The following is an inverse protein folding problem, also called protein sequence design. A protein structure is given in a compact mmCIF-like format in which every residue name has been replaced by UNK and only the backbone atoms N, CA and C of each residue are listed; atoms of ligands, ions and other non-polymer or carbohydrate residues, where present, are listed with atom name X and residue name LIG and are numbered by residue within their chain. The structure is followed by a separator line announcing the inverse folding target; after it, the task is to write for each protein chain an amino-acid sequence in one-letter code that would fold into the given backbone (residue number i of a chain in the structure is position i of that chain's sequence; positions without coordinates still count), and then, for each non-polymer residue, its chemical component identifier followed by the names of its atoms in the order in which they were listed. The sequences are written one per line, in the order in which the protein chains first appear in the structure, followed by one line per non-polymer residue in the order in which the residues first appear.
data_IF_655034593040
#
_entry.id   IF_655034593040
#
_cell.length_a   1.000
_cell.length_b   1.000
_cell.length_c   1.000
_cell.angle_alpha   90.00
_cell.angle_beta   90.00
_cell.angle_gamma   90.00
#
_symmetry.space_group_name_H-M   'P 1'
#
loop_
_entity.id
_entity.type
_entity.pdbx_description
1 polymer ?
#
# COMPACT_ATOMS: atom_id res chain seq x y z
N UNK A 1 -69.94 31.89 -19.28
CA UNK A 1 -69.02 31.18 -20.07
C UNK A 1 -67.86 31.32 -20.51
N UNK A 2 -67.36 32.58 -19.93
CA UNK A 2 -65.87 32.79 -20.83
C UNK A 2 -64.84 32.58 -19.40
N UNK A 3 -65.09 32.28 -17.90
CA UNK A 3 -63.98 31.99 -17.52
C UNK A 3 -63.87 30.78 -17.27
N UNK A 4 -64.76 29.58 -17.44
CA UNK A 4 -64.51 28.27 -17.47
C UNK A 4 -63.73 28.10 -18.95
N UNK A 5 -63.07 28.30 -19.62
CA UNK A 5 -62.43 27.95 -20.77
C UNK A 5 -61.50 28.68 -20.68
N UNK A 6 -60.53 29.61 -20.18
CA UNK A 6 -59.52 30.01 -19.26
C UNK A 6 -59.28 29.01 -17.89
N UNK A 7 -59.64 29.16 -17.35
CA UNK A 7 -59.86 27.68 -16.48
C UNK A 7 -58.90 26.15 -16.91
N UNK A 8 -59.58 25.94 -18.17
CA UNK A 8 -59.21 24.55 -18.56
C UNK A 8 -57.71 24.65 -19.50
N UNK A 9 -57.51 25.76 -19.93
CA UNK A 9 -56.14 26.51 -20.46
C UNK A 9 -55.38 26.58 -19.51
N UNK A 10 -55.47 26.76 -18.42
CA UNK A 10 -54.53 27.03 -17.44
C UNK A 10 -53.98 25.44 -16.85
N UNK A 11 -54.68 24.43 -16.70
CA UNK A 11 -54.62 23.18 -16.67
C UNK A 11 -53.77 21.88 -17.27
N UNK A 12 -53.84 22.27 -18.82
CA UNK A 12 -53.31 21.76 -19.77
C UNK A 12 -51.76 22.11 -20.09
N UNK A 13 -51.25 23.21 -19.33
CA UNK A 13 -50.23 23.57 -19.73
C UNK A 13 -49.10 23.07 -18.97
N UNK A 14 -48.99 22.78 -17.53
CA UNK A 14 -47.67 22.32 -16.91
C UNK A 14 -47.30 20.90 -17.35
N UNK A 15 -47.78 19.81 -17.98
CA UNK A 15 -47.39 18.30 -17.88
C UNK A 15 -46.79 17.94 -19.16
N UNK A 16 -46.07 19.06 -19.33
CA UNK A 16 -44.49 18.53 -20.11
C UNK A 16 -42.94 19.31 -19.43
N UNK A 17 -43.04 18.47 -18.03
CA UNK A 17 -42.15 18.19 -17.92
C UNK A 17 -41.35 17.51 -18.31
N UNK A 18 -40.46 17.48 -18.84
CA UNK A 18 -39.69 16.58 -19.99
C UNK A 18 -38.76 16.06 -18.54
N UNK A 19 -39.70 14.55 -17.95
CA UNK A 19 -38.40 13.86 -17.22
C UNK A 19 -37.01 13.45 -18.32
N UNK A 20 -36.03 14.11 -17.78
CA UNK A 20 -34.78 13.80 -18.53
C UNK A 20 -34.62 12.69 -17.14
N UNK A 21 -34.22 11.62 -18.19
CA UNK A 21 -34.20 10.62 -16.99
C UNK A 21 -32.52 10.52 -16.67
N UNK A 22 -32.13 10.22 -15.37
CA UNK A 22 -30.80 10.56 -15.08
C UNK A 22 -30.79 8.96 -14.80
N UNK A 23 -29.89 8.54 -14.78
CA UNK A 23 -28.71 7.38 -14.16
C UNK A 23 -27.39 6.68 -14.67
N UNK A 24 -26.90 5.75 -13.93
CA UNK A 24 -25.54 5.11 -14.49
C UNK A 24 -25.66 3.86 -15.75
N UNK A 25 -24.75 4.38 -16.82
CA UNK A 25 -24.64 4.04 -17.90
C UNK A 25 -23.37 3.20 -17.64
N UNK A 26 -23.07 1.59 -18.06
CA UNK A 26 -21.84 1.04 -17.63
C UNK A 26 -22.08 0.18 -19.13
N UNK A 27 -20.80 -0.05 -19.51
CA UNK A 27 -20.23 -0.47 -20.86
C UNK A 27 -18.76 -1.10 -20.59
N UNK A 28 -18.68 -1.47 -21.71
CA UNK A 28 -17.18 -2.01 -22.37
C UNK A 28 -16.42 -0.85 -23.34
N UNK A 29 -15.20 -0.66 -23.23
CA UNK A 29 -14.43 -0.12 -24.15
C UNK A 29 -13.09 -0.90 -25.22
N UNK A 30 -13.76 -1.06 -26.16
CA UNK A 30 -12.74 -2.19 -26.89
C UNK A 30 -11.90 -1.16 -27.77
N UNK A 31 -10.89 -1.68 -28.49
CA UNK A 31 -10.28 -1.46 -29.26
C UNK A 31 -11.06 -2.03 -31.10
N UNK A 32 -10.07 -1.83 -31.96
CA UNK A 32 -10.35 -2.29 -33.39
C UNK A 32 -10.20 -3.48 -33.66
N UNK A 33 -9.64 -4.64 -32.80
CA UNK A 33 -9.15 -5.78 -32.43
C UNK A 33 -9.72 -6.26 -31.34
N UNK A 34 -11.01 -5.64 -30.81
CA UNK A 34 -11.66 -6.38 -29.54
C UNK A 34 -10.98 -6.56 -28.74
N UNK A 35 -9.38 -6.10 -28.35
CA UNK A 35 -9.25 -5.42 -27.27
C UNK A 35 -9.42 -4.79 -26.28
N UNK A 36 -9.64 -4.87 -25.09
CA UNK A 36 -9.79 -3.78 -24.08
C UNK A 36 -8.92 -2.72 -23.89
N UNK A 37 -9.57 -1.57 -23.61
CA UNK A 37 -8.97 0.09 -23.73
C UNK A 37 -8.51 0.37 -22.04
N UNK A 38 -7.78 -0.46 -21.28
CA UNK A 38 -7.72 0.44 -20.06
C UNK A 38 -7.06 1.92 -19.88
N UNK A 39 -7.59 2.50 -18.64
CA UNK A 39 -7.19 3.74 -18.62
C UNK A 39 -7.90 5.13 -19.20
N UNK A 40 -8.75 4.64 -20.65
CA UNK A 40 -9.59 5.69 -21.51
C UNK A 40 -9.99 6.23 -20.13
N UNK A 41 -10.09 7.66 -20.68
CA UNK A 41 -11.17 8.76 -20.02
C UNK A 41 -12.08 9.26 -21.02
N UNK A 42 -13.67 9.27 -19.91
CA UNK A 42 -14.73 9.08 -20.29
C UNK A 42 -15.59 10.26 -19.61
N UNK A 43 -15.45 11.06 -20.60
CA UNK A 43 -16.12 12.60 -20.15
C UNK A 43 -17.78 13.02 -20.62
N UNK A 44 -18.19 13.86 -19.75
CA UNK A 44 -19.83 14.33 -20.38
C UNK A 44 -19.24 15.72 -20.80
N UNK A 45 -19.67 15.66 -22.45
CA UNK A 45 -19.16 17.07 -22.75
C UNK A 45 -20.13 18.39 -21.90
N UNK A 46 -18.76 19.21 -21.95
CA UNK A 46 -19.43 20.93 -20.73
C UNK A 46 -20.00 20.02 -19.34
N UNK A 47 -19.68 18.85 -19.20
CA UNK A 47 -20.11 18.82 -17.57
C UNK A 47 -18.29 18.60 -16.83
N UNK A 48 -18.03 19.08 -15.38
CA UNK A 48 -17.14 18.46 -14.80
C UNK A 48 -17.28 16.78 -14.27
N UNK A 49 -18.08 16.13 -14.92
CA UNK A 49 -17.84 14.68 -14.55
C UNK A 49 -17.55 13.56 -15.53
N UNK A 50 -16.91 12.48 -14.75
CA UNK A 50 -16.10 11.68 -15.86
C UNK A 50 -15.53 10.75 -14.74
N UNK A 51 -15.30 9.22 -15.70
CA UNK A 51 -14.73 8.58 -15.28
C UNK A 51 -13.46 7.29 -15.95
N UNK A 52 -12.81 6.39 -15.32
CA UNK A 52 -11.67 5.86 -16.80
C UNK A 52 -11.94 4.66 -16.44
N UNK A 53 -12.11 3.76 -17.63
CA UNK A 53 -11.62 2.49 -17.66
C UNK A 53 -11.34 2.10 -17.10
N UNK A 54 -12.21 0.67 -16.47
CA UNK A 54 -10.51 -0.97 -15.94
C UNK A 54 -9.80 -1.04 -16.65
N UNK A 55 -8.81 -2.28 -16.07
CA UNK A 55 -8.21 -2.94 -16.69
C UNK A 55 -8.82 -3.99 -17.67
N UNK A 56 -10.07 -4.31 -17.28
CA UNK A 56 -10.94 -5.24 -18.31
C UNK A 56 -11.97 -4.07 -19.76
N UNK A 57 -11.56 -2.81 -19.73
CA UNK A 57 -12.14 -2.05 -20.38
C UNK A 57 -13.31 -1.80 -19.83
N UNK A 58 -13.68 -1.76 -18.85
CA UNK A 58 -15.30 -1.79 -18.24
C UNK A 58 -15.32 -0.21 -17.33
N UNK A 59 -16.36 0.71 -17.48
CA UNK A 59 -16.55 1.91 -17.05
C UNK A 59 -18.03 2.06 -16.74
N UNK A 60 -18.44 3.06 -15.85
CA UNK A 60 -19.51 3.18 -14.79
C UNK A 60 -19.20 4.70 -15.15
N UNK A 61 -20.65 5.56 -15.61
CA UNK A 61 -20.56 6.88 -15.51
C UNK A 61 -22.42 7.13 -15.24
N UNK A 62 -22.00 8.40 -14.42
CA UNK A 62 -23.58 8.81 -13.89
C UNK A 62 -23.75 9.80 -15.01
N UNK A 63 -24.82 9.55 -15.57
CA UNK A 63 -25.56 10.50 -17.23
C UNK A 63 -26.98 10.90 -17.19
N UNK A 64 -27.13 12.27 -18.00
CA UNK A 64 -29.01 12.34 -18.27
C UNK A 64 -29.06 12.07 -19.65
N UNK A 65 -30.28 11.28 -20.23
CA UNK A 65 -30.67 11.56 -22.01
C UNK A 65 -30.98 12.88 -22.48
N UNK A 66 -29.19 13.00 -23.19
CA UNK A 66 -29.11 13.66 -23.93
C UNK A 66 -27.34 14.00 -23.79
N UNK A 67 -27.20 14.08 -22.71
CA UNK A 67 -25.71 14.28 -22.82
C UNK A 67 -25.23 13.74 -23.62
N UNK A 68 -23.39 14.19 -23.89
CA UNK A 68 -22.93 13.22 -25.01
C UNK A 68 -21.61 13.19 -24.21
N UNK A 69 -21.19 11.25 -24.27
CA UNK A 69 -20.53 11.24 -23.91
C UNK A 69 -18.72 11.30 -24.47
N UNK A 70 -17.58 11.43 -23.85
CA UNK A 70 -16.83 11.63 -24.98
C UNK A 70 -15.50 10.36 -24.66
N UNK A 71 -15.21 10.19 -24.72
CA UNK A 71 -14.31 8.91 -25.07
C UNK A 71 -12.97 8.96 -25.75
N UNK A 72 -11.76 9.39 -24.40
CA UNK A 72 -10.62 9.50 -25.19
C UNK A 72 -9.42 8.98 -24.64
N UNK A 73 -8.58 8.81 -25.29
CA UNK A 73 -7.45 7.85 -24.98
C UNK A 73 -5.81 7.98 -25.98
N UNK A 74 -4.74 8.25 -25.24
CA UNK A 74 -3.32 8.50 -26.03
C UNK A 74 -3.27 7.53 -27.54
N UNK A 75 -3.24 8.24 -29.14
CA UNK A 75 -3.31 7.19 -29.67
C UNK A 75 -4.50 6.69 -30.80
N UNK A 76 -5.90 7.30 -29.86
CA UNK A 76 -6.85 6.77 -30.25
C UNK A 76 -7.73 8.37 -30.67
N UNK A 77 -8.57 7.81 -32.15
CA UNK A 77 -9.72 8.83 -32.23
C UNK A 77 -10.70 9.17 -31.38
N UNK A 78 -10.95 10.53 -30.79
CA UNK A 78 -12.35 10.60 -29.74
C UNK A 78 -13.17 10.26 -30.30
N UNK A 79 -13.95 9.47 -29.38
CA UNK A 79 -15.77 8.99 -29.98
C UNK A 79 -16.51 9.64 -29.09
N UNK A 80 -17.52 10.29 -30.04
CA UNK A 80 -18.38 11.15 -29.24
C UNK A 80 -20.33 10.47 -29.56
N UNK A 81 -20.39 9.96 -28.33
CA UNK A 81 -21.85 8.97 -27.98
C UNK A 81 -22.74 9.94 -26.96
N UNK A 82 -23.74 9.90 -28.09
CA UNK A 82 -25.65 10.62 -27.33
C UNK A 82 -26.11 9.90 -26.73
N UNK A 83 -26.24 10.15 -24.99
CA UNK A 83 -26.50 9.16 -24.47
C UNK A 83 -28.44 9.22 -24.51
N UNK A 84 -29.10 8.22 -24.76
CA UNK A 84 -30.64 7.73 -25.24
C UNK A 84 -31.32 6.94 -24.20
N UNK A 85 -32.47 7.51 -24.09
CA UNK A 85 -32.95 6.72 -22.71
C UNK A 85 -33.52 4.85 -22.89
N UNK A 86 -32.90 4.33 -24.05
CA UNK A 86 -32.89 2.55 -24.21
C UNK A 86 -31.27 2.58 -23.67
N UNK A 87 -30.47 3.49 -23.38
CA UNK A 87 -29.22 3.24 -22.73
C UNK A 87 -29.33 2.62 -21.25
N UNK A 88 -30.29 3.08 -20.92
CA UNK A 88 -30.58 2.70 -19.53
C UNK A 88 -31.39 1.20 -18.95
N UNK A 89 -32.07 0.90 -20.32
CA UNK A 89 -33.23 0.04 -20.18
C UNK A 89 -32.20 -1.63 -20.78
N UNK A 90 -31.14 -1.16 -21.08
CA UNK A 90 -30.37 -2.58 -21.81
C UNK A 90 -28.95 -2.56 -21.26
N UNK A 91 -28.57 -3.81 -20.73
CA UNK A 91 -27.39 -4.64 -19.94
C UNK A 91 -26.05 -3.50 -20.77
N UNK A 92 -24.92 -4.35 -20.40
CA UNK A 92 -23.71 -3.59 -20.55
C UNK A 92 -23.34 -3.03 -21.79
N UNK A 93 -23.46 -1.66 -22.51
CA UNK A 93 -23.01 -1.66 -23.70
C UNK A 93 -21.37 -1.30 -24.30
N UNK A 94 -21.19 -2.00 -25.38
CA UNK A 94 -20.27 -1.94 -25.68
C UNK A 94 -19.65 -0.80 -26.99
N UNK A 95 -18.53 -0.28 -26.95
CA UNK A 95 -18.06 0.97 -27.35
C UNK A 95 -16.78 0.82 -27.95
N UNK A 96 -16.61 0.85 -29.21
CA UNK A 96 -15.03 0.59 -30.40
C UNK A 96 -14.66 1.74 -30.51
N UNK A 97 -13.46 1.85 -29.92
CA UNK A 97 -12.41 3.26 -30.53
C UNK A 97 -11.88 2.85 -31.04
N UNK A 98 -11.56 3.04 -32.57
CA UNK A 98 -10.70 3.57 -33.73
C UNK A 98 -9.29 3.85 -33.34
N UNK A 99 -8.10 2.99 -33.26
CA UNK A 99 -6.77 3.68 -33.62
C UNK A 99 -6.45 4.82 -34.10
N UNK A 100 -5.97 5.41 -33.96
CA UNK A 100 -4.84 6.49 -34.89
C UNK A 100 -3.48 6.38 -34.67
N UNK A 101 -2.64 6.31 -35.53
CA UNK A 101 -1.08 6.21 -35.67
C UNK A 101 -1.05 7.69 -35.51
N UNK A 102 -0.41 7.84 -34.28
CA UNK A 102 0.29 9.18 -34.15
C UNK A 102 1.48 9.71 -34.73
N UNK A 103 1.63 10.86 -35.65
CA UNK A 103 2.66 11.22 -36.26
C UNK A 103 3.30 11.96 -34.65
N UNK A 104 5.02 11.34 -35.18
CA UNK A 104 5.76 12.24 -34.03
C UNK A 104 5.77 13.84 -34.50
N UNK A 105 5.33 15.01 -33.51
CA UNK A 105 6.00 16.19 -33.71
C UNK A 105 6.99 16.26 -34.09
N UNK A 106 7.82 16.64 -35.30
CA UNK A 106 8.83 17.07 -35.88
C UNK A 106 8.31 18.42 -36.16
N UNK A 107 9.57 19.43 -35.53
CA UNK A 107 9.68 21.06 -35.81
C UNK A 107 10.15 21.01 -37.71
N UNK A 108 9.34 21.07 -38.44
CA UNK A 108 9.61 21.23 -39.65
C UNK A 108 10.86 22.38 -40.09
N UNK A 109 10.53 23.20 -39.18
CA UNK A 109 11.46 24.82 -39.32
C UNK A 109 12.70 24.10 -38.65
N UNK A 110 13.13 23.35 -37.61
CA UNK A 110 14.31 23.34 -37.39
C UNK A 110 15.01 21.97 -38.62
N UNK A 111 14.65 21.32 -38.80
CA UNK A 111 14.98 20.53 -40.37
C UNK A 111 15.35 21.61 -41.50
N UNK A 112 14.57 22.47 -42.11
CA UNK A 112 14.43 23.32 -43.07
C UNK A 112 15.95 24.05 -42.59
N UNK A 113 16.30 24.34 -41.58
CA UNK A 113 17.40 25.14 -41.49
C UNK A 113 18.47 24.32 -41.83
N UNK A 114 18.50 23.23 -41.11
CA UNK A 114 19.79 22.04 -41.55
C UNK A 114 20.01 22.18 -42.88
N UNK A 115 18.89 22.01 -43.96
CA UNK A 115 19.11 21.83 -45.12
C UNK A 115 19.80 22.65 -45.98
N UNK A 116 19.32 24.26 -45.18
CA UNK A 116 20.15 25.66 -45.79
C UNK A 116 21.47 25.40 -45.92
N UNK A 117 22.09 24.90 -44.73
CA UNK A 117 23.92 24.76 -44.93
C UNK A 117 24.67 23.62 -45.57
N UNK A 118 23.95 22.70 -46.34
CA UNK A 118 24.83 21.60 -46.85
C UNK A 118 25.63 22.33 -48.05
N UNK A 119 26.96 22.20 -47.94
CA UNK A 119 28.00 22.44 -48.90
C UNK A 119 27.41 21.18 -50.01
N UNK A 120 26.95 21.75 -51.48
CA UNK A 120 27.09 20.47 -52.39
C UNK A 120 28.35 19.46 -52.43
N UNK A 121 29.92 20.46 -52.27
CA UNK A 121 30.83 19.74 -52.68
C UNK A 121 31.44 18.49 -51.84
N UNK A 122 30.33 17.97 -50.57
CA UNK A 122 30.94 17.04 -49.48
C UNK A 122 29.64 15.96 -49.73
N UNK A 123 29.98 15.20 -50.83
CA UNK A 123 29.29 13.84 -51.00
C UNK A 123 30.20 12.11 -50.85
N UNK A 124 29.19 11.54 -49.80
CA UNK A 124 29.43 10.28 -48.53
C UNK A 124 29.43 9.32 -50.18
N UNK A 125 30.43 8.15 -50.02
CA UNK A 125 30.35 7.71 -51.05
C UNK A 125 29.45 6.58 -50.59
N UNK A 126 28.57 5.93 -51.21
CA UNK A 126 27.37 4.79 -51.72
C UNK A 126 28.25 3.40 -51.08
N UNK A 127 27.56 2.82 -49.91
CA UNK A 127 27.69 1.77 -48.79
C UNK A 127 27.50 0.25 -49.86
N UNK A 128 27.19 0.20 -50.85
CA UNK A 128 26.81 -0.64 -51.36
C UNK A 128 27.96 -1.80 -52.19
N UNK A 129 29.31 -0.56 -51.77
CA UNK A 129 30.97 -1.29 -52.65
C UNK A 129 31.39 -2.14 -51.22
N UNK A 130 31.18 -2.08 -49.75
CA UNK A 130 31.84 -2.63 -48.74
C UNK A 130 31.21 -3.84 -48.16
N UNK A 131 32.78 -4.76 -48.13
CA UNK A 131 33.01 -6.02 -48.36
C UNK A 131 32.29 -6.41 -46.83
N UNK A 132 31.86 -5.31 -46.15
CA UNK A 132 31.03 -6.08 -44.45
C UNK A 132 30.00 -6.28 -44.59
N UNK A 133 29.22 -7.50 -44.05
CA UNK A 133 27.54 -7.59 -44.07
C UNK A 133 27.38 -7.43 -42.95
N UNK A 134 26.18 -6.75 -42.52
CA UNK A 134 25.44 -6.21 -41.66
C UNK A 134 24.81 -6.98 -40.91
N UNK A 135 24.19 -7.79 -40.08
CA UNK A 135 22.85 -8.49 -39.70
C UNK A 135 22.29 -7.89 -38.73
N UNK A 136 20.84 -7.70 -39.04
CA UNK A 136 20.28 -7.17 -38.05
C UNK A 136 19.71 -7.86 -37.11
N UNK A 137 20.42 -9.14 -36.55
CA UNK A 137 19.76 -9.94 -35.36
C UNK A 137 20.65 -10.16 -33.94
N UNK A 138 21.35 -9.43 -33.80
CA UNK A 138 22.11 -9.45 -32.66
C UNK A 138 22.06 -8.20 -32.08
N UNK A 139 21.22 -8.14 -30.99
CA UNK A 139 20.53 -6.83 -29.83
C UNK A 139 22.16 -5.85 -29.00
N UNK A 140 23.31 -6.15 -29.59
CA UNK A 140 24.30 -5.46 -28.87
C UNK A 140 25.50 -5.61 -29.74
N UNK A 141 25.81 -4.23 -30.21
CA UNK A 141 26.78 -3.88 -30.90
C UNK A 141 27.80 -2.73 -30.17
N UNK A 142 29.16 -3.96 -29.28
CA UNK A 142 30.28 -2.45 -29.63
C UNK A 142 30.70 -1.56 -30.57
N UNK A 143 30.07 -0.68 -30.58
CA UNK A 143 30.69 0.35 -31.50
C UNK A 143 31.78 1.39 -30.28
N UNK A 144 32.77 0.99 -31.02
CA UNK A 144 33.91 1.60 -30.11
C UNK A 144 33.63 3.26 -31.03
N UNK A 145 33.42 4.58 -30.06
CA UNK A 145 32.78 5.71 -30.77
C UNK A 145 34.46 5.94 -31.59
N UNK A 146 34.71 6.32 -32.99
CA UNK A 146 35.55 6.84 -33.55
C UNK A 146 35.10 8.35 -33.24
N UNK A 147 36.74 8.65 -32.27
CA UNK A 147 37.31 9.81 -32.20
C UNK A 147 37.19 11.03 -32.75
N UNK A 148 38.79 10.32 -33.69
CA UNK A 148 39.28 11.05 -34.95
C UNK A 148 39.55 9.46 -36.10
N UNK A 149 39.31 10.21 -37.01
CA UNK A 149 40.21 9.43 -38.66
C UNK A 149 41.39 10.34 -39.37
N UNK A 150 42.32 9.72 -39.03
CA UNK A 150 43.73 10.16 -39.50
C UNK A 150 43.89 9.66 -41.35
N UNK A 151 43.95 9.87 -42.11
CA UNK A 151 44.61 9.37 -43.42
C UNK A 151 46.03 9.61 -43.79
N UNK A 152 47.03 8.57 -43.49
CA UNK A 152 47.98 8.57 -44.67
C UNK A 152 48.28 8.02 -45.91
N UNK A 153 49.23 8.19 -46.66
CA UNK A 153 49.14 7.85 -47.69
C UNK A 153 49.13 6.31 -48.32
N UNK A 154 49.45 5.15 -47.07
CA UNK A 154 49.29 4.17 -46.91
C UNK A 154 48.85 3.11 -45.65
N UNK A 155 48.26 4.12 -44.96
CA UNK A 155 47.99 3.75 -43.68
C UNK A 155 46.43 4.36 -43.42
N UNK A 156 45.39 4.15 -42.71
CA UNK A 156 44.40 4.86 -41.94
C UNK A 156 44.83 4.78 -40.25
N UNK A 157 44.77 5.86 -39.49
CA UNK A 157 44.64 5.58 -38.01
C UNK A 157 43.44 6.47 -37.46
N UNK A 158 42.90 5.01 -36.85
CA UNK A 158 41.77 5.63 -36.08
C UNK A 158 41.65 5.76 -34.83
N UNK A 159 41.50 6.80 -34.19
CA UNK A 159 41.76 7.17 -32.90
C UNK A 159 40.18 7.16 -32.08
N UNK A 160 39.98 6.40 -31.10
CA UNK A 160 38.95 5.52 -30.52
C UNK A 160 38.90 6.57 -29.44
N UNK A 161 37.15 7.04 -29.17
CA UNK A 161 36.77 7.00 -27.81
C UNK A 161 37.76 6.32 -26.51
N UNK A 162 38.11 6.72 -25.14
CA UNK A 162 38.08 5.10 -24.03
C UNK A 162 36.98 5.10 -23.80
N UNK A 163 36.38 3.89 -23.97
CA UNK A 163 35.47 3.40 -23.21
C UNK A 163 34.56 4.28 -22.34
N UNK A 164 33.41 4.38 -22.30
CA UNK A 164 32.57 5.30 -22.06
C UNK A 164 32.48 4.49 -20.18
N UNK A 165 33.00 4.95 -19.36
CA UNK A 165 32.59 4.35 -17.57
C UNK A 165 31.47 5.23 -17.61
N UNK A 166 29.86 3.76 -17.04
CA UNK A 166 28.52 4.39 -16.90
C UNK A 166 28.57 3.99 -15.65
N UNK A 167 27.96 4.89 -15.03
CA UNK A 167 27.83 4.57 -13.14
C UNK A 167 26.32 4.75 -13.26
N UNK A 168 25.12 3.58 -12.65
CA UNK A 168 23.78 3.87 -11.93
C UNK A 168 23.97 3.39 -10.11
N UNK A 169 22.79 4.25 -10.02
CA UNK A 169 22.66 4.54 -8.49
C UNK A 169 21.40 4.14 -8.00
N UNK A 170 20.67 3.27 -7.99
CA UNK A 170 19.32 2.92 -7.58
C UNK A 170 18.95 3.12 -5.72
N UNK A 171 17.96 4.16 -5.39
CA UNK A 171 17.84 3.85 -4.02
C UNK A 171 16.48 3.42 -3.91
N UNK A 172 15.89 2.37 -3.18
CA UNK A 172 14.45 1.91 -3.09
C UNK A 172 14.33 1.60 -2.02
N UNK A 173 13.46 2.52 -1.23
CA UNK A 173 12.71 2.55 0.19
C UNK A 173 11.21 2.42 0.20
N UNK A 174 10.94 1.34 1.51
CA UNK A 174 9.78 0.99 1.84
C UNK A 174 9.75 0.67 2.71
N UNK A 175 8.42 2.03 3.51
CA UNK A 175 8.60 1.93 4.86
C UNK A 175 6.91 1.60 5.20
N UNK A 176 6.56 1.03 6.02
CA UNK A 176 5.07 0.69 6.16
C UNK A 176 4.59 0.79 8.12
N UNK A 177 4.10 1.40 8.39
CA UNK A 177 3.47 1.40 9.76
C UNK A 177 1.98 -0.19 9.84
N UNK A 178 1.55 -0.26 10.93
CA UNK A 178 0.73 -1.09 11.40
C UNK A 178 0.18 -0.60 13.02
N UNK A 179 -1.26 -0.72 12.98
CA UNK A 179 -1.84 -0.43 14.00
C UNK A 179 -3.23 -0.75 14.25
N UNK A 180 -3.62 -0.77 15.63
CA UNK A 180 -4.80 -1.83 15.73
C UNK A 180 -5.51 -0.17 16.02
N UNK A 181 -7.05 -0.35 15.64
CA UNK A 181 -7.99 -0.17 16.18
C UNK A 181 -8.88 -0.39 16.88
N UNK A 182 -9.31 0.41 17.57
CA UNK A 182 -10.43 -0.38 18.46
C UNK A 182 -11.27 -0.94 18.18
N UNK A 183 -12.42 -0.45 17.42
CA UNK A 183 -13.50 -0.99 16.67
C UNK A 183 -12.65 -2.50 15.79
N UNK A 184 -11.47 -2.90 15.73
CA UNK A 184 -11.17 -4.02 15.18
C UNK A 184 -11.02 -4.76 16.19
N UNK A 185 -11.34 -4.95 18.07
CA UNK A 185 -11.16 -5.25 19.03
C UNK A 185 -12.84 -6.08 18.74
N UNK A 186 -13.18 -7.16 19.41
CA UNK A 186 -14.36 -7.74 19.99
C UNK A 186 -14.34 -6.31 21.26
N UNK A 187 -15.86 -5.96 21.32
CA UNK A 187 -16.36 -5.43 22.54
C UNK A 187 -15.96 -6.39 23.83
N UNK A 188 -15.92 -5.68 25.07
CA UNK A 188 -15.27 -6.02 26.35
C UNK A 188 -16.29 -5.47 26.80
N UNK A 189 -17.31 -6.65 28.12
CA UNK A 189 -18.17 -5.95 29.17
C UNK A 189 -17.01 -4.93 29.98
N UNK A 190 -17.53 -3.49 30.31
CA UNK A 190 -17.10 -2.81 31.38
C UNK A 190 -17.97 -2.20 32.48
N UNK A 191 -19.14 -3.17 32.67
CA UNK A 191 -19.81 -2.91 33.53
C UNK A 191 -19.83 -3.18 34.77
N UNK A 192 -19.35 -4.68 34.93
CA UNK A 192 -19.37 -5.49 36.25
C UNK A 192 -17.96 -5.72 35.92
N UNK A 193 -17.93 -5.81 37.62
CA UNK A 193 -16.17 -6.17 38.26
C UNK A 193 -15.58 -8.21 38.22
N UNK A 194 -14.60 -8.10 38.25
CA UNK A 194 -14.07 -9.65 38.40
C UNK A 194 -15.30 -10.15 39.81
N UNK A 195 -16.07 -11.03 39.73
CA UNK A 195 -16.37 -11.57 40.43
C UNK A 195 -17.53 -12.58 40.22
N UNK A 196 -18.37 -12.99 41.07
CA UNK A 196 -19.91 -14.09 40.68
C UNK A 196 -20.88 -13.99 41.71
N UNK A 197 -21.77 -14.25 41.81
CA UNK A 197 -23.02 -14.66 42.99
C UNK A 197 -22.46 -15.40 43.89
N UNK A 198 -22.11 -14.99 45.18
CA UNK A 198 -21.75 -15.78 46.59
C UNK A 198 -23.34 -16.03 47.29
N UNK A 199 -23.66 -17.23 47.82
CA UNK A 199 -24.83 -17.33 48.53
C UNK A 199 -26.11 -16.14 47.62
N UNK A 200 -26.14 -16.12 46.62
CA UNK A 200 -27.47 -15.37 46.60
C UNK A 200 -27.00 -13.82 45.77
N UNK A 201 -26.21 -13.52 46.49
CA UNK A 201 -25.77 -11.92 46.56
C UNK A 201 -24.42 -11.82 45.30
N UNK A 202 -24.17 -10.99 44.41
CA UNK A 202 -23.46 -10.20 43.93
C UNK A 202 -22.12 -10.07 44.57
N UNK A 203 -21.19 -11.12 44.51
CA UNK A 203 -19.45 -10.97 45.29
C UNK A 203 -18.55 -9.96 44.39
N UNK A 204 -17.99 -9.47 44.60
CA UNK A 204 -16.81 -9.03 43.67
C UNK A 204 -15.43 -10.30 44.42
N UNK A 205 -14.63 -10.59 43.89
CA UNK A 205 -13.49 -11.65 44.08
C UNK A 205 -12.27 -10.54 43.48
N UNK A 206 -11.12 -10.41 44.27
CA UNK A 206 -9.93 -9.76 43.75
C UNK A 206 -8.79 -10.77 43.21
N UNK A 207 -8.10 -10.00 42.29
CA UNK A 207 -7.03 -11.24 41.72
C UNK A 207 -6.53 -11.83 42.54
N UNK A 208 -6.26 -12.31 43.94
CA UNK A 208 -5.82 -12.68 44.52
C UNK A 208 -6.45 -14.19 44.87
N UNK A 209 -7.66 -14.25 44.48
CA UNK A 209 -8.87 -15.08 44.20
C UNK A 209 -8.51 -16.51 43.01
N UNK A 210 -7.84 -15.48 42.18
CA UNK A 210 -8.33 -16.79 40.93
C UNK A 210 -9.56 -16.68 40.37
N UNK A 211 -10.18 -15.75 40.24
CA UNK A 211 -11.65 -15.44 39.96
C UNK A 211 -11.46 -15.18 38.24
N UNK A 212 -12.34 -16.13 37.29
CA UNK A 212 -12.14 -16.33 36.14
C UNK A 212 -13.17 -15.53 35.49
N UNK A 213 -14.22 -14.59 36.53
CA UNK A 213 -15.53 -14.43 35.41
C UNK A 213 -15.86 -13.18 36.18
N UNK A 214 -16.34 -12.03 35.39
CA UNK A 214 -16.49 -11.09 35.27
C UNK A 214 -18.46 -10.76 36.23
N UNK A 215 -18.84 -11.63 36.61
CA UNK A 215 -20.23 -11.54 37.03
C UNK A 215 -20.33 -10.70 38.39
N UNK A 216 -19.75 -10.47 38.76
CA UNK A 216 -19.25 -9.51 40.04
C UNK A 216 -20.08 -8.13 39.96
N UNK A 217 -20.30 -7.13 41.35
CA UNK A 217 -21.32 -6.63 41.18
C UNK A 217 -21.22 -5.39 40.46
N UNK A 218 -22.06 -4.40 39.56
CA UNK A 218 -21.92 -3.02 38.93
C UNK A 218 -20.64 -2.42 39.49
N UNK A 219 -19.43 -1.88 38.23
CA UNK A 219 -18.39 -0.90 38.57
C UNK A 219 -19.05 0.44 39.42
N UNK A 220 -20.27 0.89 38.86
CA UNK A 220 -20.73 1.63 39.46
C UNK A 220 -21.54 2.19 40.72
N UNK A 221 -21.02 0.83 41.61
CA UNK A 221 -21.76 1.01 42.58
C UNK A 221 -20.71 0.63 43.30
N UNK A 222 -19.58 0.95 42.49
CA UNK A 222 -18.33 0.30 43.50
C UNK A 222 -17.44 1.22 43.94
N UNK A 223 -16.20 1.49 45.01
CA UNK A 223 -15.15 2.33 44.83
C UNK A 223 -14.52 1.45 45.80
N UNK A 224 -13.34 2.51 45.89
CA UNK A 224 -11.59 2.01 46.43
C UNK A 224 -11.93 1.89 47.95
N UNK A 225 -11.37 0.91 48.89
CA UNK A 225 -11.28 1.15 50.37
C UNK A 225 -10.18 2.15 50.39
N UNK A 226 -9.26 2.65 49.17
CA UNK A 226 -7.79 3.09 49.76
C UNK A 226 -7.22 2.69 50.73
N UNK A 227 -6.99 1.05 51.16
CA UNK A 227 -5.98 0.71 52.03
C UNK A 227 -4.74 -0.22 50.64
N UNK A 228 -3.96 -0.05 51.62
CA UNK A 228 -2.60 -0.57 50.32
C UNK A 228 -2.81 -2.31 50.28
N UNK A 229 -3.21 -2.14 48.86
CA UNK A 229 -2.82 -3.52 48.17
C UNK A 229 -2.79 -4.25 47.01
N UNK A 230 -2.01 -5.29 47.31
CA UNK A 230 -0.77 -5.80 46.22
C UNK A 230 -1.31 -5.37 44.68
N UNK A 231 -2.45 -5.13 44.37
CA UNK A 231 -3.24 -5.95 42.98
C UNK A 231 -3.30 -4.46 42.45
N UNK A 232 -3.87 -3.22 43.12
CA UNK A 232 -4.43 -2.22 42.79
C UNK A 232 -3.72 -0.98 43.37
N UNK A 233 -3.69 0.27 43.01
CA UNK A 233 -2.92 1.45 43.34
C UNK A 233 -3.96 1.92 44.84
N UNK A 234 -5.13 2.12 44.58
CA UNK A 234 -6.38 2.49 44.55
C UNK A 234 -6.69 1.74 46.29
N UNK A 235 -6.48 0.52 46.37
CA UNK A 235 -7.40 -0.77 47.22
C UNK A 235 -8.13 -1.76 46.59
N UNK A 236 -8.84 -1.97 47.38
CA UNK A 236 -9.69 -3.61 47.10
C UNK A 236 -11.18 -2.66 46.91
N UNK A 237 -11.81 -3.32 46.11
CA UNK A 237 -13.17 -2.93 45.52
C UNK A 237 -14.33 -3.29 46.73
N UNK A 238 -14.94 -1.91 47.04
CA UNK A 238 -15.60 -2.13 48.55
C UNK A 238 -16.95 -1.71 47.47
N UNK A 239 -18.18 -1.59 48.15
CA UNK A 239 -19.65 -0.87 48.03
C UNK A 239 -19.60 0.54 47.83
N UNK A 240 -20.17 0.83 47.09
CA UNK A 240 -20.22 2.71 47.19
C UNK A 240 -20.85 3.29 48.62
N UNK A 241 -20.00 3.89 49.24
CA UNK A 241 -20.54 4.78 50.92
C UNK A 241 -19.53 4.20 51.76
N UNK A 242 -18.16 2.56 50.95
CA UNK A 242 -17.93 2.18 52.52
C UNK A 242 -16.65 2.50 52.25
N UNK A 243 -15.49 2.93 50.86
CA UNK A 243 -14.10 3.32 50.91
C UNK A 243 -14.02 4.67 50.76
N UNK A 244 -13.07 5.10 50.20
CA UNK A 244 -12.16 6.47 49.94
C UNK A 244 -13.01 7.30 49.18
N UNK A 245 -14.32 7.02 48.28
CA UNK A 245 -14.88 7.71 47.00
C UNK A 245 -14.20 8.13 45.64
N UNK A 246 -13.16 6.91 45.91
CA UNK A 246 -12.60 6.69 44.14
C UNK A 246 -13.46 5.48 43.61
N UNK A 247 -14.08 5.88 42.19
CA UNK A 247 -15.13 5.04 41.92
C UNK A 247 -14.31 3.78 40.83
N UNK A 248 -14.85 2.83 41.08
CA UNK A 248 -13.96 1.92 40.62
C UNK A 248 -14.02 2.20 38.45
N UNK A 249 -12.83 1.62 37.90
CA UNK A 249 -12.51 1.90 36.59
C UNK A 249 -12.37 0.55 35.83
N UNK A 250 -13.19 0.56 34.78
CA UNK A 250 -13.16 -0.82 33.12
C UNK A 250 -11.25 -0.39 33.36
N UNK A 251 -10.59 -1.43 33.43
CA UNK A 251 -9.48 -1.70 32.42
C UNK A 251 -9.44 -1.31 30.81
N UNK A 252 -8.58 -0.47 30.93
CA UNK A 252 -8.03 0.05 29.94
C UNK A 252 -6.62 0.32 29.39
N UNK A 253 -6.02 -0.32 29.56
CA UNK A 253 -4.28 -0.61 29.36
C UNK A 253 -4.44 -0.65 27.78
N UNK A 254 -3.55 -0.10 27.05
CA UNK A 254 -3.58 -0.29 25.87
C UNK A 254 -1.86 -1.52 25.22
N UNK A 255 -2.23 -2.34 25.44
CA UNK A 255 -1.55 -3.22 25.11
C UNK A 255 -0.56 -3.35 23.29
N UNK A 256 -1.21 -2.69 22.58
CA UNK A 256 -0.89 -2.32 21.14
C UNK A 256 0.17 -1.24 21.10
N UNK A 257 1.06 -1.87 20.20
CA UNK A 257 2.08 -0.40 19.76
C UNK A 257 2.01 -0.37 18.14
N UNK A 258 2.58 1.01 17.94
CA UNK A 258 3.09 0.57 16.01
C UNK A 258 3.77 0.07 15.95
N UNK A 259 3.07 -0.87 15.19
CA UNK A 259 3.96 -2.20 13.68
C UNK A 259 4.83 -1.03 12.72
N UNK A 260 5.65 -1.85 12.52
CA UNK A 260 6.90 -0.91 11.52
C UNK A 260 7.43 -1.93 10.82
N UNK A 261 7.64 -1.76 9.86
CA UNK A 261 7.75 -2.82 8.35
C UNK A 261 8.70 -1.34 7.73
N UNK A 262 10.44 -1.36 7.33
CA UNK A 262 10.76 -0.54 6.56
C UNK A 262 11.92 -1.78 6.42
N UNK A 263 12.22 -1.32 4.84
CA UNK A 263 13.08 -2.15 3.62
C UNK A 263 14.04 -0.91 3.14
N UNK A 264 15.37 -0.95 2.97
CA UNK A 264 15.80 -0.39 2.05
C UNK A 264 16.96 -1.38 1.36
N UNK A 265 16.71 -0.57 -0.06
CA UNK A 265 18.03 -1.44 -1.33
C UNK A 265 18.76 -0.05 -1.82
N UNK A 266 19.91 -0.40 -2.02
CA UNK A 266 20.73 0.93 -2.27
C UNK A 266 21.62 -0.57 -3.41
N UNK A 267 21.42 0.02 -4.66
CA UNK A 267 22.16 -0.58 -6.02
C UNK A 267 22.94 0.51 -6.41
N UNK A 268 24.80 -0.42 -6.48
CA UNK A 268 25.19 0.94 -7.19
C UNK A 268 26.13 -0.44 -8.47
N UNK A 269 26.11 0.19 -9.49
CA UNK A 269 25.86 -0.29 -10.91
C UNK A 269 27.37 0.73 -11.43
N UNK A 270 28.30 -0.29 -11.70
CA UNK A 270 29.81 0.29 -12.63
C UNK A 270 29.85 -0.68 -14.25
N UNK A 271 29.37 0.16 -15.50
CA UNK A 271 29.39 -0.86 -16.38
C UNK A 271 31.09 0.11 -17.27
N UNK A 272 31.51 -0.64 -18.14
CA UNK A 272 32.53 -0.50 -19.01
C UNK A 272 32.43 -1.38 -19.95
N UNK A 273 32.24 -1.19 -21.41
CA UNK A 273 32.28 -1.80 -22.74
C UNK A 273 31.62 -3.09 -21.96
N UNK A 274 32.41 -4.46 -22.15
CA UNK A 274 31.54 -5.91 -21.39
C UNK A 274 31.78 -6.33 -20.33
N UNK A 275 32.49 -5.72 -19.44
CA UNK A 275 32.71 -5.41 -17.93
C UNK A 275 31.72 -4.86 -17.08
N UNK A 276 30.90 -5.72 -15.72
CA UNK A 276 29.73 -4.87 -15.04
C UNK A 276 30.29 -5.29 -13.60
N UNK A 277 30.01 -4.06 -12.83
CA UNK A 277 30.48 -4.28 -11.69
C UNK A 277 29.23 -4.16 -10.99
N UNK A 278 28.56 -4.80 -9.79
CA UNK A 278 27.39 -4.44 -9.09
C UNK A 278 27.91 -4.62 -7.98
N UNK A 279 27.34 -3.53 -6.74
CA UNK A 279 27.13 -3.69 -5.39
C UNK A 279 25.51 -3.44 -5.09
N UNK A 280 24.86 -4.65 -4.39
CA UNK A 280 23.56 -4.27 -4.00
C UNK A 280 23.55 -4.37 -2.43
N UNK A 281 23.12 -3.58 -1.89
CA UNK A 281 22.97 -3.42 -0.26
C UNK A 281 21.34 -3.43 -0.15
N UNK A 282 20.96 -4.68 0.84
CA UNK A 282 19.18 -4.39 1.38
C UNK A 282 19.32 -4.71 2.62
N UNK A 283 18.56 -4.00 3.01
CA UNK A 283 17.70 -4.00 4.65
C UNK A 283 16.79 -4.27 5.02
N UNK A 284 15.99 -4.99 5.87
CA UNK A 284 14.93 -5.20 6.17
C UNK A 284 14.94 -4.94 7.44
N UNK A 285 13.98 -4.36 8.63
CA UNK A 285 13.21 -4.49 9.63
C UNK A 285 12.20 -4.53 9.75
N UNK A 286 11.57 -5.15 10.90
CA UNK A 286 10.39 -5.28 11.01
C UNK A 286 10.57 -5.59 12.91
N UNK A 287 9.07 -5.16 13.19
CA UNK A 287 8.77 -4.79 14.23
C UNK A 287 7.34 -5.00 14.77
N UNK A 288 6.68 -5.77 14.84
CA UNK A 288 5.34 -6.40 15.50
C UNK A 288 5.05 -5.40 16.23
N UNK A 289 3.06 -5.81 16.01
CA UNK A 289 2.07 -4.37 17.39
C UNK A 289 2.69 -4.43 18.62
N UNK A 290 3.31 -5.92 19.05
CA UNK A 290 3.49 -5.30 20.73
C UNK A 290 5.05 -5.60 21.16
N UNK A 291 6.01 -5.23 20.37
CA UNK A 291 7.04 -4.63 20.36
C UNK A 291 8.08 -5.82 20.58
N UNK A 292 7.42 -7.27 20.52
CA UNK A 292 8.41 -8.51 20.86
C UNK A 292 9.00 -9.51 19.70
N UNK A 293 8.61 -8.79 18.71
CA UNK A 293 9.41 -9.44 17.88
C UNK A 293 9.80 -8.60 16.95
N UNK A 294 11.69 -8.45 17.28
CA UNK A 294 12.24 -7.73 15.72
C UNK A 294 12.83 -8.48 14.90
N UNK A 295 12.53 -8.38 13.12
CA UNK A 295 13.03 -9.28 12.56
C UNK A 295 14.01 -8.36 11.68
N UNK A 296 15.47 -8.71 11.27
CA UNK A 296 16.51 -7.21 11.21
C UNK A 296 17.06 -8.45 9.54
N UNK A 297 17.30 -8.39 8.76
CA UNK A 297 18.01 -9.09 7.93
C UNK A 297 18.68 -7.98 7.13
N UNK A 298 19.89 -8.17 6.57
CA UNK A 298 20.90 -7.64 5.64
C UNK A 298 21.63 -8.24 4.59
N UNK A 299 21.45 -7.98 3.27
CA UNK A 299 22.07 -9.01 2.49
C UNK A 299 22.77 -7.78 1.55
N UNK A 300 24.36 -8.25 1.58
CA UNK A 300 25.30 -7.76 0.92
C UNK A 300 25.69 -8.67 -0.07
N UNK A 301 25.22 -8.13 -1.89
CA UNK A 301 25.89 -8.87 -2.88
C UNK A 301 27.15 -8.18 -3.67
N UNK A 302 28.03 -8.91 -4.00
CA UNK A 302 28.65 -8.05 -5.00
C UNK A 302 29.29 -8.93 -5.96
N UNK A 303 28.98 -9.00 -7.13
CA UNK A 303 29.14 -9.18 -8.46
C UNK A 303 29.92 -8.55 -9.46
N UNK A 304 30.47 -9.19 -10.40
CA UNK A 304 31.22 -8.97 -11.49
C UNK A 304 30.87 -9.96 -12.56
N UNK A 305 30.94 -9.20 -13.95
CA UNK A 305 30.15 -9.84 -14.58
C UNK A 305 31.48 -9.32 -16.32
N UNK A 306 31.88 -10.34 -16.81
CA UNK A 306 33.05 -10.13 -18.10
C UNK A 306 32.02 -10.52 -18.95
N UNK A 307 31.53 -10.01 -20.34
CA UNK A 307 31.05 -10.74 -21.15
C UNK A 307 32.06 -10.68 -22.70
N UNK A 308 32.73 -11.23 -22.37
CA UNK A 308 34.41 -11.43 -23.20
C UNK A 308 33.50 -12.28 -24.45
N UNK A 309 33.87 -12.05 -25.63
CA UNK A 309 33.43 -12.22 -26.85
C UNK A 309 34.18 -14.09 -27.08
N UNK A 310 34.90 -14.38 -26.32
CA UNK A 310 35.61 -16.24 -26.14
C UNK A 310 35.81 -16.44 -24.87
N UNK A 311 35.40 -15.74 -23.79
CA UNK A 311 34.80 -16.24 -22.85
C UNK A 311 34.47 -15.53 -21.77
N UNK A 312 33.20 -15.77 -21.86
CA UNK A 312 32.55 -15.01 -20.25
C UNK A 312 32.34 -15.57 -19.12
N UNK A 313 32.74 -14.23 -18.20
CA UNK A 313 32.86 -14.86 -16.44
C UNK A 313 31.92 -13.92 -15.45
N UNK A 314 31.03 -14.82 -14.75
CA UNK A 314 30.46 -14.08 -13.69
C UNK A 314 31.20 -14.47 -12.09
N UNK A 315 31.30 -13.72 -11.48
CA UNK A 315 31.94 -13.95 -10.46
C UNK A 315 31.02 -13.22 -8.98
N UNK A 316 29.91 -14.05 -8.09
CA UNK A 316 29.55 -13.03 -7.23
C UNK A 316 30.06 -13.33 -5.81
N UNK A 317 30.00 -12.80 -4.61
CA UNK A 317 30.45 -13.34 -3.20
C UNK A 317 29.07 -11.79 -2.32
N UNK A 318 28.59 -13.01 -1.83
CA UNK A 318 26.88 -12.78 -1.11
C UNK A 318 27.16 -12.86 0.38
N UNK A 319 27.01 -11.91 1.35
CA UNK A 319 27.31 -12.00 2.56
C UNK A 319 25.11 -12.08 3.22
N UNK A 320 25.00 -12.59 3.94
CA UNK A 320 23.42 -12.86 4.48
C UNK A 320 23.74 -12.71 5.88
N UNK A 321 23.70 -11.80 6.76
CA UNK A 321 22.74 -11.68 7.76
C UNK A 321 21.41 -11.28 8.21
N UNK A 322 21.11 -12.54 9.08
CA UNK A 322 18.89 -12.42 9.68
C UNK A 322 19.26 -12.64 11.31
N UNK A 323 18.41 -11.66 11.83
CA UNK A 323 18.56 -12.17 13.16
C UNK A 323 16.70 -12.10 13.52
N UNK A 324 16.22 -13.14 13.89
CA UNK A 324 15.03 -12.67 14.44
C UNK A 324 14.76 -13.58 15.74
N UNK A 325 13.58 -12.46 16.59
CA UNK A 325 13.48 -12.37 17.55
C UNK A 325 12.18 -13.29 17.80
N UNK A 326 12.14 -14.50 19.02
CA UNK A 326 10.92 -14.70 18.80
C UNK A 326 10.50 -16.09 18.22
N UNK A 327 10.76 -17.20 18.12
CA UNK A 327 10.28 -18.10 17.29
C UNK A 327 9.28 -18.93 17.17
N UNK A 328 8.64 -18.29 18.25
CA UNK A 328 7.40 -18.73 18.71
C UNK A 328 6.17 -17.63 18.72
N UNK A 329 6.12 -16.69 17.95
CA UNK A 329 5.47 -15.33 18.15
C UNK A 329 4.01 -15.49 18.08
N UNK A 330 3.36 -16.28 17.48
CA UNK A 330 1.86 -16.72 17.45
C UNK A 330 1.68 -16.90 18.71
N UNK A 331 2.11 -17.65 19.59
CA UNK A 331 1.40 -18.35 20.79
C UNK A 331 1.83 -16.93 21.62
N UNK A 332 2.34 -16.69 21.60
CA UNK A 332 2.89 -15.45 22.54
C UNK A 332 1.82 -14.47 22.52
N UNK A 333 1.82 -13.95 21.25
CA UNK A 333 0.60 -12.57 20.88
C UNK A 333 -0.88 -13.38 21.35
N UNK A 334 -0.98 -14.56 21.05
CA UNK A 334 -2.28 -15.10 21.61
C UNK A 334 -2.51 -15.17 22.74
N UNK A 335 -1.79 -15.20 23.62
CA UNK A 335 -1.18 -15.00 25.33
C UNK A 335 -1.48 -14.20 25.86
N UNK A 336 -0.60 -13.33 25.43
CA UNK A 336 -0.94 -11.34 25.92
C UNK A 336 -2.15 -10.74 25.52
N UNK A 337 -2.90 -11.43 24.01
CA UNK A 337 -4.05 -10.87 23.28
C UNK A 337 -5.09 -11.61 24.62
N UNK A 338 -5.36 -12.57 24.67
CA UNK A 338 -6.34 -13.03 25.52
C UNK A 338 -5.91 -12.55 27.17
N UNK A 339 -4.66 -12.70 27.81
CA UNK A 339 -4.67 -11.98 29.09
C UNK A 339 -4.88 -10.25 28.96
N UNK A 340 -5.13 -9.55 27.76
CA UNK A 340 -5.62 -8.15 27.89
C UNK A 340 -7.08 -8.52 27.95
N UNK A 341 -7.76 -8.59 27.15
CA UNK A 341 -9.30 -9.54 27.31
C UNK A 341 -10.18 -9.83 28.24
N UNK A 342 -9.44 -10.04 29.13
CA UNK A 342 -10.05 -10.68 30.42
C UNK A 342 -9.34 -10.27 31.86
N UNK A 343 -8.64 -9.25 31.77
CA UNK A 343 -8.07 -8.68 32.45
C UNK A 343 -9.07 -7.47 33.53
N UNK A 344 -8.64 -7.25 34.79
CA UNK A 344 -10.02 -7.33 35.52
C UNK A 344 -10.15 -5.65 36.25
N UNK A 345 -11.05 -5.04 36.23
CA UNK A 345 -11.25 -3.46 36.69
C UNK A 345 -9.92 -3.12 37.62
N UNK A 346 -10.08 -3.71 39.00
CA UNK A 346 -9.27 -3.95 40.00
C UNK A 346 -8.11 -4.07 39.93
N UNK A 347 -6.87 -4.02 38.50
CA UNK A 347 -5.72 -4.44 38.65
C UNK A 347 -5.10 -3.27 37.78
N UNK A 348 -4.09 -2.56 38.95
CA UNK A 348 -3.34 -2.04 37.75
C UNK A 348 -2.15 -2.35 37.85
N UNK A 349 -1.41 -1.53 36.72
CA UNK A 349 -0.28 -2.03 36.51
C UNK A 349 1.15 -1.21 37.27
N UNK A 350 0.25 0.08 37.52
CA UNK A 350 1.72 1.03 38.07
C UNK A 350 2.37 0.83 39.25
N UNK A 351 2.04 -0.08 39.96
CA UNK A 351 3.08 -0.91 41.09
C UNK A 351 3.88 -2.21 40.36
N UNK A 352 4.11 -1.99 39.05
CA UNK A 352 4.61 -3.12 38.07
C UNK A 352 4.12 -4.35 37.95
N UNK A 353 4.95 -5.48 38.17
CA UNK A 353 4.49 -6.65 37.51
C UNK A 353 5.35 -7.72 37.96
N UNK A 354 5.55 -7.27 39.33
CA UNK A 354 6.08 -8.57 40.33
C UNK A 354 5.22 -8.03 41.54
N UNK A 355 4.72 -9.23 42.56
CA UNK A 355 4.60 -9.11 44.08
C UNK A 355 5.90 -8.96 44.68
N UNK A 356 5.86 -8.58 46.17
CA UNK A 356 6.97 -7.86 46.81
C UNK A 356 7.91 -9.55 47.34
N UNK A 357 7.22 -10.57 47.13
CA UNK A 357 7.69 -12.05 47.67
C UNK A 357 8.15 -12.73 46.42
N UNK A 358 8.46 -11.63 45.32
CA UNK A 358 8.83 -11.78 43.70
C UNK A 358 8.28 -12.80 42.86
N UNK A 359 6.79 -13.19 43.38
CA UNK A 359 5.96 -13.56 42.52
C UNK A 359 5.23 -12.81 41.51
N UNK A 360 5.06 -13.15 40.10
CA UNK A 360 4.53 -12.42 39.44
C UNK A 360 2.96 -12.17 39.62
N UNK A 361 3.01 -11.11 39.80
CA UNK A 361 1.23 -10.36 39.83
C UNK A 361 0.38 -10.47 38.73
N UNK A 362 -0.57 -11.59 38.66
CA UNK A 362 -1.69 -11.84 37.67
C UNK A 362 -2.81 -11.01 38.63
N UNK A 363 -3.89 -10.82 37.52
CA UNK A 363 -5.49 -11.15 37.81
C UNK A 363 -6.31 -11.96 37.85
N UNK A 364 -5.29 -13.39 37.95
CA UNK A 364 -6.19 -14.50 38.13
C UNK A 364 -4.94 -15.47 38.47
N UNK A 365 -4.20 -15.53 39.53
CA UNK A 365 -3.27 -16.23 39.88
C UNK A 365 -3.57 -18.22 39.22
N UNK A 366 -2.70 -18.95 38.91
CA UNK A 366 -2.63 -19.90 38.27
C UNK A 366 -3.43 -20.02 36.82
N UNK A 367 -4.07 -19.47 36.56
CA UNK A 367 -4.86 -19.42 35.11
C UNK A 367 -4.83 -18.23 34.06
N UNK A 368 -3.87 -17.07 34.57
CA UNK A 368 -3.78 -16.23 33.61
C UNK A 368 -3.11 -15.45 33.96
N UNK A 369 -1.79 -14.71 32.94
CA UNK A 369 -0.67 -13.97 33.45
C UNK A 369 -0.92 -12.67 33.01
N UNK A 370 -0.66 -11.46 33.64
CA UNK A 370 -0.67 -10.32 33.43
C UNK A 370 0.01 -10.25 31.88
N UNK A 371 -1.34 -9.22 31.26
CA UNK A 371 -0.12 -8.97 29.92
C UNK A 371 0.95 -7.86 29.69
N UNK A 372 0.85 -7.53 30.80
CA UNK A 372 2.84 -6.42 30.91
C UNK A 372 3.67 -7.37 31.47
N UNK A 373 3.46 -8.38 32.22
CA UNK A 373 4.66 -9.39 32.36
C UNK A 373 4.78 -9.83 31.33
N UNK A 374 3.86 -11.04 30.47
CA UNK A 374 3.97 -11.27 29.34
C UNK A 374 4.98 -10.33 28.27
N UNK A 375 4.82 -9.33 28.51
CA UNK A 375 5.40 -8.15 27.55
C UNK A 375 6.63 -8.38 28.29
N UNK A 376 6.91 -8.19 29.17
CA UNK A 376 8.56 -7.72 30.04
C UNK A 376 9.19 -9.03 29.94
N UNK A 377 8.66 -10.06 30.66
CA UNK A 377 9.47 -11.19 31.18
C UNK A 377 9.36 -12.21 29.87
N UNK A 378 8.49 -12.62 28.71
CA UNK A 378 8.74 -13.16 27.89
C UNK A 378 9.65 -13.44 26.36
N UNK A 379 11.09 -13.18 26.85
CA UNK A 379 12.14 -12.83 25.56
C UNK A 379 12.16 -14.40 25.63
N UNK A 380 11.86 -15.65 24.87
CA UNK A 380 12.41 -16.76 24.44
C UNK A 380 12.10 -17.97 25.49
N UNK A 381 11.58 -18.05 26.95
CA UNK A 381 11.94 -19.08 27.40
C UNK A 381 10.45 -19.73 27.74
N UNK A 382 10.02 -20.48 26.80
CA UNK A 382 9.22 -21.95 26.76
C UNK A 382 9.63 -23.14 25.59
#
# INVERSE_FOLDING_TARGET
MKAKIIFLFFFIVPSCILLAQHGIISGTLLDDNDVPIPGANITIKGKNIGTQTDFDGNYSINCEVGDVLIFSYIGYSGKEIKVTAKMFTKGANTVIAKNIPIKPIVANEYIDQIKQNSNPDFQIPDIDGSTQRYTLNQRRFNYSQIKKIEGGKDSIKVKIYPEDIHFEIGINQKTSLQFVQQKNLPSTQNQFAQGRPNNGTLTWFGPETGELFSYGPRLRNLEYDGQTYDYDTNGQLVNLGDGNGVLAKPYDEDIFQTGLNSFTAIDFVVHSGQHKATFNYTNSYTRDLFNKSGNKANHVDLSYTDKGDIVRWDTSVQFNHSKTENANINASHNQIYLSHLIASPSFSNDQGFSLANGVQRSFSPLNFNNPNWLLENNANSY
#
